data_IF_149160546398
#
_entry.id   IF_149160546398
#
_cell.length_a   1.000
_cell.length_b   1.000
_cell.length_c   1.000
_cell.angle_alpha   90.00
_cell.angle_beta   90.00
_cell.angle_gamma   90.00
#
_symmetry.space_group_name_H-M   'P 1'
#
loop_
_entity.id
_entity.type
_entity.pdbx_description
1 polymer ?
#
# COMPACT_ATOMS: atom_id res chain seq x y z
N UNK A 1 35.79 -24.81 1.27
CA UNK A 1 36.47 -23.63 2.65
C UNK A 1 36.09 -22.55 1.46
N UNK A 2 35.49 -21.45 1.82
CA UNK A 2 34.91 -20.42 1.91
C UNK A 2 33.28 -20.87 1.48
N UNK A 3 32.19 -20.30 2.14
CA UNK A 3 31.73 -19.11 2.61
C UNK A 3 31.88 -18.70 1.18
N UNK A 4 30.22 -18.09 1.00
CA UNK A 4 29.75 -17.21 1.82
C UNK A 4 27.92 -17.29 1.35
N UNK A 5 27.32 -18.00 2.70
CA UNK A 5 25.45 -17.84 2.67
C UNK A 5 25.44 -17.13 3.51
N UNK A 6 24.55 -16.29 3.49
CA UNK A 6 23.56 -14.84 4.33
C UNK A 6 24.23 -13.60 3.92
N UNK A 7 22.80 -13.41 4.18
CA UNK A 7 22.48 -11.87 4.01
C UNK A 7 22.58 -10.96 2.81
N UNK A 8 21.66 -10.20 1.90
CA UNK A 8 21.16 -9.63 0.83
C UNK A 8 20.07 -9.62 0.35
N UNK A 9 19.37 -8.84 1.09
CA UNK A 9 18.20 -8.17 0.46
C UNK A 9 16.99 -8.83 0.75
N UNK A 10 15.96 -8.24 1.54
CA UNK A 10 14.82 -8.12 2.28
C UNK A 10 14.63 -6.75 1.40
N UNK A 11 14.60 -6.79 -0.21
CA UNK A 11 14.57 -6.08 -0.80
C UNK A 11 13.22 -6.22 -1.29
N UNK A 12 12.10 -4.96 -0.70
CA UNK A 12 10.92 -4.51 -0.62
C UNK A 12 10.66 -3.84 -2.40
N UNK A 13 10.58 -5.28 -2.99
CA UNK A 13 10.70 -4.38 -4.70
C UNK A 13 9.68 -5.33 -5.31
N UNK A 14 8.46 -5.17 -5.26
CA UNK A 14 7.46 -5.81 -5.74
C UNK A 14 6.58 -4.45 -6.71
N UNK A 15 7.63 -4.29 -7.47
CA UNK A 15 7.45 -3.71 -8.45
C UNK A 15 5.98 -4.16 -9.23
N UNK A 16 5.15 -3.29 -9.51
CA UNK A 16 3.74 -3.17 -9.92
C UNK A 16 2.62 -3.84 -8.80
N UNK A 17 2.96 -3.87 -7.38
CA UNK A 17 1.81 -4.41 -6.62
C UNK A 17 0.68 -3.38 -6.72
N UNK A 18 -0.41 -3.13 -7.97
CA UNK A 18 -1.70 -2.85 -7.99
C UNK A 18 -1.48 -1.09 -8.23
N UNK A 19 -1.49 -0.69 -9.15
CA UNK A 19 -1.88 0.69 -9.68
C UNK A 19 -2.63 1.51 -8.39
N UNK A 20 -3.71 0.71 -8.08
CA UNK A 20 -4.27 1.48 -7.10
C UNK A 20 -3.33 1.92 -5.60
N UNK A 21 -3.01 0.72 -4.79
CA UNK A 21 -1.93 0.98 -3.73
C UNK A 21 -0.81 1.97 -4.20
N UNK A 22 -0.06 1.98 -5.34
CA UNK A 22 0.94 2.82 -5.24
C UNK A 22 -0.09 4.30 -5.65
N UNK A 23 -1.22 4.33 -6.14
CA UNK A 23 -1.82 6.05 -6.54
C UNK A 23 -2.38 6.72 -4.63
N UNK A 24 -2.81 5.34 -3.88
CA UNK A 24 -2.98 6.05 -2.51
C UNK A 24 -1.85 6.08 -1.77
N UNK A 25 -0.50 5.36 -1.86
CA UNK A 25 0.54 5.92 -0.92
C UNK A 25 0.84 7.37 -1.65
N UNK A 26 1.06 7.15 -2.98
CA UNK A 26 1.31 9.17 -3.32
C UNK A 26 0.49 10.32 -2.87
N UNK A 27 -0.83 9.59 -2.99
CA UNK A 27 -2.09 10.47 -1.82
C UNK A 27 -1.86 10.62 -0.38
N UNK A 28 -1.10 9.82 -0.31
CA UNK A 28 -0.73 10.17 1.41
C UNK A 28 -1.42 9.58 2.35
N UNK A 29 -1.91 8.01 2.03
CA UNK A 29 -2.44 6.63 2.54
C UNK A 29 -1.79 6.18 2.89
N UNK A 30 -1.88 5.85 4.58
CA UNK A 30 -1.25 4.50 4.91
C UNK A 30 -1.55 3.21 4.60
N UNK A 31 -1.12 2.24 4.82
CA UNK A 31 -1.71 0.95 5.05
C UNK A 31 -1.54 0.34 6.76
N UNK A 32 -2.70 0.25 7.20
CA UNK A 32 -3.17 -0.31 7.93
C UNK A 32 -3.83 -1.55 8.42
N UNK A 33 -4.38 -2.42 7.30
CA UNK A 33 -4.71 -3.89 7.52
C UNK A 33 -4.67 -4.59 6.27
N UNK A 34 -3.78 -6.21 6.08
CA UNK A 34 -4.63 -6.84 5.31
C UNK A 34 -5.27 -7.73 5.53
N UNK A 35 -6.87 -7.97 5.16
CA UNK A 35 -7.59 -8.86 5.54
C UNK A 35 -7.83 -9.91 4.68
N UNK A 36 -7.09 -11.11 5.02
CA UNK A 36 -7.09 -12.30 4.07
C UNK A 36 -8.31 -12.74 3.95
N UNK A 37 -8.53 -13.18 2.44
CA UNK A 37 -9.49 -14.11 2.18
C UNK A 37 -10.93 -13.43 2.25
N UNK A 38 -11.31 -11.90 2.41
CA UNK A 38 -12.27 -11.02 3.00
C UNK A 38 -13.47 -10.56 2.18
N UNK A 39 -12.95 -10.45 0.87
CA UNK A 39 -14.01 -10.38 -0.07
C UNK A 39 -14.44 -11.76 -0.89
N UNK A 40 -15.59 -11.32 -1.16
CA UNK A 40 -16.21 -12.45 -2.41
C UNK A 40 -16.71 -11.47 -3.75
N UNK A 41 -16.01 -12.13 -4.28
CA UNK A 41 -16.78 -11.40 -5.40
C UNK A 41 -17.83 -11.87 -6.28
N UNK A 42 -18.49 -11.71 -7.59
CA UNK A 42 -19.82 -11.97 -7.90
C UNK A 42 -19.33 -13.52 -8.51
N UNK A 43 -18.36 -13.63 -9.08
CA UNK A 43 -17.94 -15.29 -9.46
C UNK A 43 -17.94 -16.35 -7.83
N UNK A 44 -17.78 -15.55 -7.16
CA UNK A 44 -17.79 -16.49 -5.84
C UNK A 44 -15.90 -16.60 -5.27
N UNK A 45 -15.29 -15.94 -6.14
CA UNK A 45 -13.85 -16.12 -5.73
C UNK A 45 -13.62 -15.40 -4.51
N UNK A 46 -12.75 -15.29 -3.80
CA UNK A 46 -12.50 -14.96 -2.69
C UNK A 46 -11.00 -14.47 -2.79
N UNK A 47 -10.89 -12.91 -2.26
CA UNK A 47 -9.72 -11.75 -2.53
C UNK A 47 -9.39 -11.36 -0.88
N UNK A 48 -7.89 -10.63 -1.19
CA UNK A 48 -7.80 -10.05 0.00
C UNK A 48 -8.00 -8.47 -0.50
N UNK A 49 -8.47 -8.01 1.01
CA UNK A 49 -8.92 -6.96 1.25
C UNK A 49 -7.53 -5.88 1.88
N UNK A 50 -7.14 -5.07 0.76
CA UNK A 50 -6.43 -3.72 2.11
C UNK A 50 -6.90 -2.99 2.55
N UNK A 51 -6.72 -2.23 3.69
CA UNK A 51 -7.17 -1.24 4.59
C UNK A 51 -5.90 -0.19 4.35
N UNK A 52 -6.39 1.10 3.70
CA UNK A 52 -5.58 2.40 4.18
C UNK A 52 -6.26 3.50 4.65
N UNK A 53 -5.61 4.31 5.71
CA UNK A 53 -6.14 5.46 6.18
C UNK A 53 -5.24 6.25 5.48
N UNK A 54 -5.95 7.29 6.25
CA UNK A 54 -5.40 9.21 5.66
C UNK A 54 -6.09 9.80 6.60
N UNK A 55 -4.76 10.79 7.21
CA UNK A 55 -5.31 12.12 8.14
C UNK A 55 -5.67 12.88 7.69
N UNK A 56 -6.91 13.44 7.49
CA UNK A 56 -7.59 14.39 6.28
C UNK A 56 -7.26 15.61 6.61
N UNK A 57 -6.94 15.93 8.30
CA UNK A 57 -6.53 17.53 8.37
C UNK A 57 -5.00 17.84 8.44
N UNK A 58 -4.19 16.53 7.80
CA UNK A 58 -2.76 16.74 7.47
C UNK A 58 -2.54 16.59 5.90
N UNK A 59 -3.70 15.97 5.23
CA UNK A 59 -3.98 16.06 4.36
C UNK A 59 -4.74 17.26 3.34
N UNK A 60 -5.29 17.45 4.01
CA UNK A 60 -6.04 19.58 3.63
C UNK A 60 -5.28 20.08 3.81
N UNK A 61 -4.33 20.09 4.73
CA UNK A 61 -3.06 21.27 4.88
C UNK A 61 -2.12 21.15 3.63
N UNK A 62 -1.54 19.40 3.38
CA UNK A 62 -1.08 19.69 2.15
C UNK A 62 -1.23 20.25 1.12
N UNK A 63 -2.77 20.50 0.82
CA UNK A 63 -3.47 20.46 -0.42
C UNK A 63 -3.49 21.90 -0.44
N UNK A 64 -4.03 22.44 0.50
CA UNK A 64 -4.11 24.11 1.00
C UNK A 64 -2.50 24.78 0.53
N UNK A 65 -1.38 23.90 1.41
CA UNK A 65 -0.24 24.30 1.06
C UNK A 65 0.20 24.15 -0.69
N UNK A 66 -0.56 23.62 -1.60
CA UNK A 66 -0.26 23.42 -3.02
C UNK A 66 -1.06 24.26 -3.60
N UNK A 67 -1.88 25.20 -2.86
CA UNK A 67 -2.95 26.43 -3.74
C UNK A 67 -4.08 25.56 -4.19
N UNK A 68 -4.62 23.95 -4.02
CA UNK A 68 -6.07 23.47 -4.60
C UNK A 68 -6.83 23.74 -3.35
N UNK A 69 -7.88 24.32 -3.54
CA UNK A 69 -9.23 24.68 -2.76
C UNK A 69 -10.40 23.61 -3.42
#
# INVERSE_FOLDING_TARGET
MGGQHIAGWLNFGGFLACSARALFEELGFRNEALLKDHMKDSAGEYHDLLVMAVNVDEFLASKQALGVQ
#
